data_IF_913737563759
#
_entry.id   IF_913737563759
#
_cell.length_a   1.000
_cell.length_b   1.000
_cell.length_c   1.000
_cell.angle_alpha   90.00
_cell.angle_beta   90.00
_cell.angle_gamma   90.00
#
_symmetry.space_group_name_H-M   'P 1'
#
loop_
_entity.id
_entity.type
_entity.pdbx_description
1 polymer ?
#
# COMPACT_ATOMS: atom_id res chain seq x y z
N UNK A 1 -6.90 4.49 -20.53
CA UNK A 1 -7.07 3.89 -19.38
C UNK A 1 -6.05 4.55 -18.44
N UNK A 2 -5.51 4.04 -17.66
CA UNK A 2 -4.40 4.23 -16.44
C UNK A 2 -3.66 2.83 -16.24
N UNK A 3 -2.10 3.59 -16.38
CA UNK A 3 -1.44 2.60 -16.78
C UNK A 3 -0.54 1.98 -15.41
N UNK A 4 -0.60 0.96 -14.47
CA UNK A 4 0.50 0.99 -13.60
C UNK A 4 1.32 -0.01 -13.48
N UNK A 5 2.62 -0.49 -13.55
CA UNK A 5 3.58 -1.79 -13.19
C UNK A 5 3.76 -1.85 -11.61
N UNK A 6 3.64 -2.97 -11.04
CA UNK A 6 4.18 -2.85 -9.83
C UNK A 6 5.40 -3.25 -9.69
N UNK A 7 6.34 -3.42 -10.84
CA UNK A 7 7.87 -3.74 -10.74
C UNK A 7 8.39 -3.48 -11.89
N UNK A 8 9.81 -2.90 -11.89
CA UNK A 8 11.15 -2.55 -12.90
C UNK A 8 9.89 -2.21 -14.48
N UNK A 9 8.97 -0.99 -14.33
CA UNK A 9 8.73 -0.49 -15.33
C UNK A 9 9.67 0.72 -15.70
N UNK A 10 9.46 1.12 -17.01
CA UNK A 10 10.33 1.55 -17.69
C UNK A 10 10.32 3.18 -17.23
N UNK A 11 9.25 3.96 -16.71
CA UNK A 11 9.17 5.24 -16.65
C UNK A 11 7.85 6.06 -17.39
N UNK A 12 6.73 4.92 -17.94
CA UNK A 12 6.16 5.33 -18.68
C UNK A 12 4.48 4.62 -18.12
N UNK A 13 4.36 4.56 -16.71
CA UNK A 13 3.36 4.35 -16.06
C UNK A 13 3.09 5.49 -15.72
N UNK A 14 1.62 5.31 -15.30
CA UNK A 14 0.66 6.49 -15.19
C UNK A 14 0.60 6.87 -13.35
N UNK A 15 0.96 5.68 -12.82
CA UNK A 15 1.78 6.25 -11.15
C UNK A 15 2.42 4.85 -10.56
N UNK A 16 2.61 4.96 -9.70
CA UNK A 16 3.02 3.52 -9.10
C UNK A 16 2.61 2.89 -8.06
N UNK A 17 2.73 1.59 -7.30
CA UNK A 17 1.92 0.76 -6.40
C UNK A 17 3.32 0.41 -5.38
N UNK A 18 3.69 0.64 -4.43
CA UNK A 18 3.60 -0.41 -3.50
C UNK A 18 2.69 -1.09 -2.80
N UNK A 19 3.30 -2.52 -2.18
CA UNK A 19 3.14 -3.28 -1.85
C UNK A 19 3.61 -4.03 -0.24
N UNK A 20 2.64 -3.45 0.96
CA UNK A 20 2.88 -3.87 1.95
C UNK A 20 3.88 -2.31 2.63
N UNK A 21 4.68 -2.01 1.93
CA UNK A 21 5.20 -0.46 1.88
C UNK A 21 5.73 -0.08 0.72
N UNK A 22 6.10 1.47 0.92
CA UNK A 22 6.29 2.05 -0.36
C UNK A 22 7.76 1.91 -0.61
N UNK A 23 8.69 1.91 -1.45
CA UNK A 23 9.69 1.92 -2.10
C UNK A 23 10.48 1.21 -3.23
N UNK A 24 11.67 1.36 -3.37
CA UNK A 24 12.27 0.14 -4.21
C UNK A 24 12.35 -0.81 -3.38
N UNK A 25 12.04 -2.33 -4.64
CA UNK A 25 11.79 -3.23 -3.76
C UNK A 25 13.67 -4.07 -4.01
N UNK A 26 14.44 -3.26 -4.70
CA UNK A 26 15.57 -3.53 -4.27
C UNK A 26 16.37 -4.21 -3.26
N UNK A 27 16.15 -4.04 -1.99
CA UNK A 27 16.27 -4.53 -1.22
C UNK A 27 15.59 -5.70 -0.47
N UNK A 28 14.39 -5.88 -1.32
CA UNK A 28 13.74 -7.30 -1.08
C UNK A 28 14.80 -7.84 -2.11
N UNK A 29 15.25 -7.94 -3.23
CA UNK A 29 15.84 -8.90 -4.42
C UNK A 29 16.80 -9.03 -3.88
N UNK A 30 17.43 -7.79 -3.38
CA UNK A 30 18.47 -8.40 -2.17
C UNK A 30 18.93 -9.57 -1.33
N UNK A 31 17.81 -9.57 -0.86
CA UNK A 31 17.65 -10.38 0.24
C UNK A 31 17.00 -11.80 -0.47
N UNK A 32 16.68 -12.32 -1.14
CA UNK A 32 16.21 -13.26 -1.90
C UNK A 32 17.20 -13.88 -2.50
N UNK A 33 18.31 -12.97 -2.68
CA UNK A 33 19.47 -13.53 -3.49
C UNK A 33 19.49 -13.37 -5.24
N UNK A 34 18.64 -12.44 -5.85
CA UNK A 34 18.55 -11.84 -6.77
C UNK A 34 19.58 -11.20 -7.34
N UNK A 35 20.18 -11.24 -8.93
CA UNK A 35 21.31 -10.54 -9.79
C UNK A 35 21.41 -8.81 -9.19
N UNK A 36 22.42 -8.45 -8.94
CA UNK A 36 22.45 -7.02 -8.71
C UNK A 36 22.03 -6.11 -10.23
N UNK A 37 22.15 -6.47 -11.42
CA UNK A 37 21.06 -5.76 -12.20
C UNK A 37 19.49 -6.46 -12.62
N UNK A 38 19.09 -6.91 -11.70
CA UNK A 38 17.64 -6.55 -11.40
C UNK A 38 17.21 -6.08 -9.89
N UNK A 39 18.08 -5.71 -8.86
CA UNK A 39 18.31 -4.87 -8.02
C UNK A 39 18.06 -3.49 -8.98
N UNK A 40 19.26 -3.22 -9.98
CA UNK A 40 19.34 -1.97 -10.07
C UNK A 40 18.36 -1.40 -11.04
N UNK A 41 17.39 -2.24 -11.69
CA UNK A 41 16.43 -2.29 -12.47
C UNK A 41 15.46 -1.85 -11.53
N UNK A 42 15.32 -2.32 -10.40
CA UNK A 42 13.75 -2.08 -9.26
C UNK A 42 14.46 -0.36 -8.77
N UNK A 43 15.43 -0.35 -8.48
CA UNK A 43 15.84 1.05 -7.82
C UNK A 43 15.63 2.29 -8.80
N UNK A 44 16.03 2.03 -10.50
CA UNK A 44 15.51 2.97 -11.65
C UNK A 44 14.43 2.85 -12.19
N UNK A 45 13.85 2.06 -11.48
CA UNK A 45 12.30 2.05 -11.98
C UNK A 45 11.65 3.01 -11.02
N UNK A 46 11.83 2.70 -9.92
CA UNK A 46 11.51 3.49 -8.97
C UNK A 46 11.60 5.41 -8.58
N UNK A 47 13.06 5.39 -9.21
CA UNK A 47 13.58 6.44 -9.12
C UNK A 47 12.71 7.23 -10.08
N UNK A 48 12.77 6.86 -11.08
CA UNK A 48 12.03 7.50 -12.44
C UNK A 48 10.77 7.71 -12.70
N UNK A 49 10.10 7.28 -11.62
CA UNK A 49 8.21 7.60 -11.18
C UNK A 49 8.11 7.94 -10.02
N UNK A 50 9.30 8.35 -9.00
CA UNK A 50 9.08 8.95 -7.66
C UNK A 50 7.96 10.37 -7.70
N UNK A 51 8.00 11.24 -8.86
CA UNK A 51 7.14 12.37 -8.72
C UNK A 51 5.54 11.84 -9.49
N UNK A 52 5.54 10.58 -9.51
CA UNK A 52 4.43 9.89 -9.86
C UNK A 52 3.22 10.14 -8.54
N UNK A 53 1.97 9.92 -8.92
CA UNK A 53 1.36 9.65 -7.83
C UNK A 53 1.04 8.67 -7.63
N UNK A 54 1.16 7.64 -6.22
CA UNK A 54 1.45 6.78 -5.75
C UNK A 54 0.00 5.77 -4.95
N UNK A 55 0.15 4.68 -5.10
CA UNK A 55 -0.79 4.11 -4.13
C UNK A 55 -0.13 2.48 -3.25
N UNK A 56 -0.22 2.86 -2.05
CA UNK A 56 -0.03 1.94 -1.10
C UNK A 56 -0.99 0.46 -1.00
N UNK A 57 -0.83 -0.57 -1.52
CA UNK A 57 -1.70 -2.12 -1.27
C UNK A 57 -1.36 -2.82 -0.21
N UNK A 58 -1.98 -2.75 0.74
CA UNK A 58 -1.86 -3.71 1.85
C UNK A 58 -3.34 -4.43 2.35
N UNK A 59 -3.22 -5.70 2.95
CA UNK A 59 -4.33 -6.12 3.03
C UNK A 59 -4.57 -5.86 4.70
N UNK A 60 -6.05 -6.15 4.75
CA UNK A 60 -7.05 -5.90 6.34
C UNK A 60 -6.40 -6.63 6.86
N UNK A 61 -6.24 -8.10 6.29
CA UNK A 61 -5.61 -9.41 7.52
C UNK A 61 -4.07 -9.46 7.34
N UNK A 62 -4.11 -9.91 8.70
CA UNK A 62 -2.41 -10.06 9.07
C UNK A 62 -1.75 -10.63 7.85
N UNK A 63 -2.52 -12.25 7.50
CA UNK A 63 -1.24 -13.13 6.88
C UNK A 63 -1.96 -13.17 5.39
N UNK A 64 -1.72 -13.22 4.62
CA UNK A 64 -1.70 -13.20 3.23
C UNK A 64 -2.87 -12.11 2.44
N UNK A 65 -3.32 -12.18 1.44
CA UNK A 65 -4.11 -11.43 0.59
C UNK A 65 -5.58 -12.09 0.23
N UNK A 66 -5.34 -13.39 0.75
CA UNK A 66 -6.62 -13.79 0.88
C UNK A 66 -7.25 -14.35 2.01
N UNK A 67 -9.03 -15.09 2.22
CA UNK A 67 -9.20 -15.22 3.26
C UNK A 67 -8.39 -16.52 3.78
N UNK A 68 -8.03 -16.47 4.77
CA UNK A 68 -7.39 -17.08 5.82
C UNK A 68 -8.21 -18.06 7.34
N UNK A 69 -8.09 -19.61 7.45
CA UNK A 69 -8.67 -20.20 8.42
C UNK A 69 -7.94 -20.28 9.64
N UNK A 70 -6.49 -19.70 9.89
CA UNK A 70 -5.23 -19.81 10.82
C UNK A 70 -5.59 -19.07 11.99
N UNK A 71 -5.46 -19.66 12.88
CA UNK A 71 -5.76 -19.02 14.26
C UNK A 71 -5.20 -17.86 14.83
N UNK A 72 -4.04 -17.29 13.81
CA UNK A 72 -3.07 -16.50 14.09
C UNK A 72 -3.58 -15.39 12.96
N UNK A 73 -4.80 -15.51 12.38
CA UNK A 73 -5.61 -14.37 11.83
C UNK A 73 -5.51 -13.29 12.36
N UNK A 74 -5.51 -11.97 12.00
CA UNK A 74 -5.91 -10.79 12.75
C UNK A 74 -6.10 -10.22 11.68
N UNK A 75 -7.36 -9.50 11.87
CA UNK A 75 -7.90 -8.19 11.52
C UNK A 75 -7.54 -6.92 11.57
N UNK A 76 -7.32 -6.11 11.10
CA UNK A 76 -6.70 -4.25 11.45
C UNK A 76 -8.01 -3.61 12.36
N UNK A 77 -7.70 -3.36 13.33
CA UNK A 77 -8.73 -2.58 13.71
C UNK A 77 -8.81 -1.42 12.59
N UNK A 78 -10.27 -0.27 13.36
CA UNK A 78 -10.62 0.67 12.53
C UNK A 78 -9.48 1.78 12.57
N UNK A 79 -8.65 2.21 13.90
CA UNK A 79 -7.58 2.64 14.52
C UNK A 79 -6.57 2.68 13.36
N UNK A 80 -5.89 1.36 13.30
CA UNK A 80 -4.85 1.49 12.27
C UNK A 80 -5.11 0.99 10.57
N UNK A 81 -6.27 0.88 10.85
CA UNK A 81 -6.71 1.61 8.76
C UNK A 81 -6.58 3.18 9.05
N UNK A 82 -7.24 3.77 10.14
CA UNK A 82 -7.40 5.05 10.22
C UNK A 82 -5.49 5.47 9.79
N UNK A 83 -4.76 5.09 11.15
CA UNK A 83 -3.21 5.44 10.80
C UNK A 83 -2.69 4.58 9.28
N UNK A 84 -2.90 3.81 8.33
CA UNK A 84 -2.56 3.61 7.33
C UNK A 84 -2.91 4.76 6.07
N UNK A 85 -4.48 5.22 6.45
CA UNK A 85 -4.66 6.38 5.99
C UNK A 85 -4.31 7.31 5.80
N UNK A 86 -3.52 7.85 7.06
CA UNK A 86 -2.92 9.13 7.43
C UNK A 86 -1.48 8.76 6.65
N UNK A 87 -0.88 7.25 7.05
CA UNK A 87 0.22 7.52 6.53
C UNK A 87 0.75 7.94 4.92
N UNK A 88 -0.59 7.28 4.24
CA UNK A 88 -0.59 7.32 2.49
C UNK A 88 -0.76 8.43 2.38
N UNK A 89 -1.71 9.36 3.06
CA UNK A 89 -2.05 11.16 3.06
C UNK A 89 -0.60 11.59 3.12
N UNK A 90 0.38 10.71 3.91
CA UNK A 90 1.64 11.86 4.32
C UNK A 90 2.50 11.67 3.24
N UNK A 91 2.53 10.46 2.52
CA UNK A 91 3.19 9.91 1.04
C UNK A 91 2.61 10.61 -0.04
N UNK A 92 2.05 11.35 0.07
CA UNK A 92 0.60 11.72 -1.13
C UNK A 92 0.20 10.13 -1.99
N UNK A 93 -0.09 9.35 -1.29
CA UNK A 93 -0.45 8.09 -1.97
C UNK A 93 -1.98 7.67 -1.52
N UNK A 94 -2.33 6.87 -2.29
CA UNK A 94 -4.00 5.71 -2.04
C UNK A 94 -3.83 4.93 -1.54
N UNK A 95 -4.80 5.09 -0.34
CA UNK A 95 -4.61 3.70 0.51
C UNK A 95 -5.59 2.45 -0.64
N UNK A 96 -5.11 1.53 -1.52
CA UNK A 96 -5.99 0.37 -1.81
C UNK A 96 -6.03 -1.03 -0.33
N UNK A 97 -7.08 -1.31 0.09
CA UNK A 97 -7.15 -1.57 1.43
C UNK A 97 -8.01 -3.29 0.65
N UNK A 98 -6.94 -4.35 0.51
CA UNK A 98 -7.45 -5.38 0.31
C UNK A 98 -8.17 -6.31 1.32
N UNK A 99 -9.31 -7.01 0.84
CA UNK A 99 -10.00 -7.64 1.99
C UNK A 99 -10.14 -8.98 0.85
N UNK A 100 -9.91 -10.09 2.02
CA UNK A 100 -9.65 -11.18 1.46
C UNK A 100 -11.71 -12.34 1.70
N UNK A 101 -12.49 -11.75 0.83
CA UNK A 101 -13.49 -12.76 1.15
C UNK A 101 -13.19 -14.37 1.57
N UNK A 102 -14.22 -14.72 1.85
CA UNK A 102 -14.91 -16.00 2.54
C UNK A 102 -15.07 -16.98 0.65
N UNK A 103 -14.58 -18.16 1.14
CA UNK A 103 -15.18 -19.09 -0.09
C UNK A 103 -16.45 -18.95 -0.72
N UNK A 104 -17.12 -19.00 -0.14
CA UNK A 104 -18.84 -18.83 -0.14
C UNK A 104 -19.20 -17.16 -0.84
N UNK A 105 -17.86 -16.06 -0.72
CA UNK A 105 -18.19 -15.15 -1.38
C UNK A 105 -18.65 -13.75 -0.18
N UNK A 106 -18.71 -14.65 0.96
CA UNK A 106 -19.33 -13.58 1.67
C UNK A 106 -17.90 -12.43 2.76
N UNK A 107 -18.00 -11.50 3.14
CA UNK A 107 -16.88 -11.25 4.03
C UNK A 107 -17.26 -11.20 5.37
N UNK A 108 -15.91 -11.23 6.11
CA UNK A 108 -16.25 -11.36 7.69
C UNK A 108 -16.25 -10.24 8.38
N UNK A 109 -17.38 -10.54 9.17
CA UNK A 109 -18.41 -9.56 10.13
C UNK A 109 -17.34 -8.47 11.27
N UNK A 110 -15.80 -9.09 10.82
CA UNK A 110 -15.08 -8.39 12.03
C UNK A 110 -14.41 -7.08 10.83
N UNK A 111 -14.48 -7.87 9.83
CA UNK A 111 -13.89 -6.45 8.89
C UNK A 111 -15.09 -5.49 8.38
N UNK A 112 -16.52 -5.85 8.29
CA UNK A 112 -17.54 -5.06 7.64
C UNK A 112 -17.54 -4.30 9.09
N UNK A 113 -17.29 -3.90 10.65
CA UNK A 113 -17.80 -3.69 11.50
C UNK A 113 -16.45 -2.39 11.28
N UNK A 114 -14.93 -3.35 11.20
CA UNK A 114 -13.85 -2.55 10.92
C UNK A 114 -14.12 -0.88 10.32
N UNK A 115 -14.78 -1.28 8.68
CA UNK A 115 -14.84 -0.69 7.82
C UNK A 115 -16.15 0.43 8.12
N UNK A 116 -16.91 -0.41 8.72
CA UNK A 116 -18.26 0.57 8.77
C UNK A 116 -17.80 2.10 9.97
N UNK A 117 -16.80 1.54 11.08
CA UNK A 117 -16.13 2.55 12.01
C UNK A 117 -15.05 3.42 11.26
N UNK A 118 -14.15 3.01 10.17
CA UNK A 118 -14.02 3.70 9.71
C UNK A 118 -14.63 4.70 8.39
N UNK A 119 -15.11 4.22 8.01
CA UNK A 119 -16.40 5.08 7.60
C UNK A 119 -17.32 6.17 8.30
N UNK A 120 -17.57 5.81 9.40
CA UNK A 120 -18.40 6.65 10.18
C UNK A 120 -17.37 8.01 10.58
N UNK A 121 -15.78 7.57 10.94
CA UNK A 121 -14.86 8.33 11.39
C UNK A 121 -14.15 9.63 10.16
N UNK A 122 -14.29 8.78 8.70
CA UNK A 122 -14.41 9.65 7.82
C UNK A 122 -15.25 10.52 7.58
N UNK A 123 -16.39 10.52 7.62
CA UNK A 123 -18.25 11.09 7.47
C UNK A 123 -17.72 11.95 8.62
N UNK A 124 -16.97 12.32 9.89
CA UNK A 124 -17.34 13.13 11.02
C UNK A 124 -15.78 13.73 10.40
N UNK A 125 -15.11 13.71 10.29
CA UNK A 125 -13.32 14.15 10.50
C UNK A 125 -13.13 14.70 8.88
N UNK A 126 -13.83 14.17 7.59
CA UNK A 126 -12.85 13.90 6.72
C UNK A 126 -11.48 13.01 6.69
N UNK A 127 -11.60 12.97 4.95
CA UNK A 127 -10.48 12.07 4.83
C UNK A 127 -8.93 13.17 4.85
N UNK A 128 -7.76 12.42 5.76
CA UNK A 128 -6.26 12.91 5.41
C UNK A 128 -6.23 13.72 4.53
N UNK A 129 -5.71 15.10 4.82
CA UNK A 129 -5.36 15.82 3.75
C UNK A 129 -4.13 15.09 3.46
N UNK A 130 -4.02 15.42 1.78
CA UNK A 130 -3.18 14.83 1.09
C UNK A 130 -1.64 15.79 1.30
N UNK A 131 0.02 15.27 1.70
CA UNK A 131 0.65 16.21 1.85
C UNK A 131 1.27 16.54 0.30
N UNK A 132 1.03 17.50 -0.10
CA UNK A 132 1.34 17.91 -1.49
C UNK A 132 2.72 18.78 -1.26
N UNK A 133 2.98 18.86 -0.19
CA UNK A 133 4.58 19.87 0.27
C UNK A 133 5.59 18.92 -0.17
N UNK A 134 5.86 17.88 -0.56
CA UNK A 134 7.17 17.04 -0.06
C UNK A 134 7.16 15.63 -0.23
N UNK A 135 6.31 14.78 -1.07
CA UNK A 135 6.59 13.73 -1.28
C UNK A 135 8.11 13.26 -1.69
N UNK A 136 8.98 14.34 -2.25
CA UNK A 136 10.35 14.36 -2.20
C UNK A 136 11.37 13.87 -1.38
N UNK A 137 10.90 15.01 -0.36
CA UNK A 137 11.17 15.26 1.60
C UNK A 137 11.05 13.68 1.90
N UNK A 138 9.58 13.14 2.20
CA UNK A 138 9.49 11.88 2.59
C UNK A 138 10.65 10.74 2.35
N UNK A 139 10.30 11.01 0.52
CA UNK A 139 11.34 9.47 0.61
C UNK A 139 12.86 9.74 0.70
N UNK A 140 13.11 11.18 0.28
CA UNK A 140 14.56 11.41 0.76
C UNK A 140 14.87 10.82 2.30
N UNK A 141 14.27 11.05 3.40
CA UNK A 141 13.98 10.64 4.36
C UNK A 141 14.00 9.31 5.14
N UNK A 142 13.67 8.48 3.99
CA UNK A 142 12.99 7.09 4.54
C UNK A 142 14.24 6.45 3.88
N UNK A 143 16.11 6.71 3.55
CA UNK A 143 16.79 6.07 3.21
C UNK A 143 17.71 6.08 4.87
#
# INVERSE_FOLDING_TARGET
ALVVFKTGANGNEDFITGEREMGSLAPVFKSVGLPKKVQDAADFSWESNNEKPAELNIPIQALGWAYHTSSRQRQKSAEEVMELLRYCADMNANLLLNIGPRPDGTILEENIQTLEKVGRQLEKDGFPKLNTKSYMDFRMKAR
#
